data_IF_374401203216
#
_entry.id   IF_374401203216
#
_cell.length_a   1.000
_cell.length_b   1.000
_cell.length_c   1.000
_cell.angle_alpha   90.00
_cell.angle_beta   90.00
_cell.angle_gamma   90.00
#
_symmetry.space_group_name_H-M   'P 1'
#
loop_
_entity.id
_entity.type
_entity.pdbx_description
1 polymer ?
#
# COMPACT_ATOMS: atom_id res chain seq x y z
N UNK A 1 -17.00 5.66 -5.41
CA UNK A 1 -16.69 4.50 -5.88
C UNK A 1 -15.75 3.59 -5.22
N UNK A 2 -15.42 2.27 -5.38
CA UNK A 2 -14.67 1.34 -4.73
C UNK A 2 -13.73 0.25 -6.09
N UNK A 3 -12.36 0.40 -5.29
CA UNK A 3 -11.65 0.09 -6.81
C UNK A 3 -10.93 -1.59 -5.55
N UNK A 4 -10.60 -2.20 -6.12
CA UNK A 4 -10.47 -3.48 -5.56
C UNK A 4 -8.70 -4.11 -6.33
N UNK A 5 -7.66 -4.28 -5.28
CA UNK A 5 -6.48 -4.26 -5.94
C UNK A 5 -5.88 -5.83 -6.00
N UNK A 6 -6.25 -6.17 -5.21
CA UNK A 6 -6.82 -7.77 -5.09
C UNK A 6 -6.86 -8.56 -6.29
N UNK A 7 -7.57 -8.03 -7.20
CA UNK A 7 -7.58 -8.37 -8.63
C UNK A 7 -6.39 -8.33 -9.19
N UNK A 8 -5.83 -7.55 -9.28
CA UNK A 8 -4.30 -7.40 -9.91
C UNK A 8 -3.27 -8.83 -9.48
N UNK A 9 -4.10 -9.53 -8.10
CA UNK A 9 -2.93 -10.81 -7.73
C UNK A 9 -3.38 -12.14 -8.46
N UNK A 10 -4.52 -11.99 -9.12
CA UNK A 10 -4.87 -13.27 -10.07
C UNK A 10 -4.01 -13.55 -11.06
N UNK A 11 -2.76 -13.85 -10.53
CA UNK A 11 -1.84 -14.24 -11.94
C UNK A 11 -1.00 -16.04 -11.71
N UNK A 12 -1.10 -16.36 -12.30
CA UNK A 12 -0.14 -17.52 -12.66
C UNK A 12 1.81 -17.50 -11.88
N UNK A 13 1.46 -16.92 -10.72
CA UNK A 13 2.60 -17.30 -10.11
C UNK A 13 2.66 -18.03 -9.05
N UNK A 14 4.22 -18.43 -9.23
CA UNK A 14 4.56 -20.19 -8.38
C UNK A 14 5.16 -19.68 -6.97
N UNK A 15 5.03 -18.47 -6.54
CA UNK A 15 5.54 -17.78 -5.77
C UNK A 15 3.88 -17.91 -5.04
N UNK A 16 2.96 -17.43 -5.52
CA UNK A 16 1.75 -17.41 -4.97
C UNK A 16 1.06 -18.61 -4.19
N UNK A 17 0.56 -18.54 -2.78
CA UNK A 17 0.11 -19.41 -2.44
C UNK A 17 -1.44 -19.15 -1.84
N UNK A 18 -2.27 -20.13 -1.31
CA UNK A 18 -3.65 -19.63 -0.80
C UNK A 18 -3.26 -19.84 1.01
N UNK A 19 -3.64 -19.27 1.67
CA UNK A 19 -3.50 -18.99 3.09
C UNK A 19 -4.80 -19.28 3.78
N UNK A 20 -4.95 -19.28 5.07
CA UNK A 20 -5.98 -19.25 5.51
C UNK A 20 -6.19 -17.80 5.78
N UNK A 21 -6.96 -17.25 5.57
CA UNK A 21 -7.59 -15.55 6.22
C UNK A 21 -7.93 -15.40 7.78
N UNK A 22 -8.35 -14.25 7.67
CA UNK A 22 -9.21 -13.82 9.31
C UNK A 22 -10.63 -14.71 8.87
N UNK A 23 -10.80 -14.80 10.17
CA UNK A 23 -12.48 -15.66 10.04
C UNK A 23 -12.45 -17.19 8.96
N UNK A 24 -11.31 -17.66 8.55
CA UNK A 24 -11.18 -18.78 7.59
C UNK A 24 -11.67 -18.42 5.93
N UNK A 25 -11.61 -17.25 5.60
CA UNK A 25 -11.32 -16.47 3.91
C UNK A 25 -10.14 -17.02 3.46
N UNK A 26 -10.31 -17.56 2.19
CA UNK A 26 -8.78 -17.32 1.33
C UNK A 26 -8.11 -15.85 1.71
N UNK A 27 -6.61 -15.82 1.58
CA UNK A 27 -5.85 -14.85 1.84
C UNK A 27 -5.04 -15.63 0.73
N UNK A 28 -4.34 -14.42 0.13
CA UNK A 28 -3.02 -14.77 -1.01
C UNK A 28 -1.58 -14.12 -0.14
N UNK A 29 -1.10 -15.41 -0.02
CA UNK A 29 0.33 -15.67 0.38
C UNK A 29 1.09 -15.05 -0.66
N UNK A 30 2.19 -14.29 -0.57
CA UNK A 30 3.22 -13.37 -1.68
C UNK A 30 4.50 -13.86 -0.58
N UNK A 31 5.42 -14.97 -1.40
CA UNK A 31 6.62 -15.36 -1.02
C UNK A 31 8.18 -14.31 -1.50
N UNK A 32 9.08 -14.15 -1.13
CA UNK A 32 9.92 -13.44 -1.19
C UNK A 32 10.15 -14.25 -3.11
N UNK A 33 10.44 -13.06 -3.84
CA UNK A 33 10.93 -13.48 -5.19
C UNK A 33 9.37 -13.47 -6.36
N UNK A 34 8.08 -13.61 -5.38
CA UNK A 34 6.90 -12.91 -6.55
C UNK A 34 6.97 -11.70 -7.09
N UNK A 35 6.23 -11.44 -8.05
CA UNK A 35 6.02 -10.46 -9.03
C UNK A 35 4.73 -10.17 -9.53
N UNK A 36 4.25 -9.86 -8.94
CA UNK A 36 2.57 -9.25 -9.01
C UNK A 36 2.74 -8.07 -9.75
N UNK A 37 2.51 -7.78 -10.76
CA UNK A 37 2.93 -6.59 -11.61
C UNK A 37 1.92 -5.70 -12.49
N UNK A 38 0.94 -4.96 -12.80
CA UNK A 38 0.06 -4.88 -13.40
C UNK A 38 0.14 -3.55 -13.98
N UNK A 39 -0.16 -3.01 -14.98
CA UNK A 39 -0.61 -1.63 -15.32
C UNK A 39 -2.00 -1.25 -14.77
N UNK A 40 -1.45 -0.03 -14.11
CA UNK A 40 -2.41 0.44 -12.77
C UNK A 40 -4.12 0.98 -13.41
N UNK A 41 -3.72 1.22 -14.74
CA UNK A 41 -5.27 1.49 -14.92
C UNK A 41 -5.93 0.67 -15.14
N UNK A 42 -5.73 -0.54 -15.40
CA UNK A 42 -6.93 -1.93 -15.08
C UNK A 42 -7.58 -1.27 -13.72
N UNK A 43 -6.78 -1.27 -12.58
CA UNK A 43 -7.57 -0.86 -11.04
C UNK A 43 -6.95 -0.12 -10.47
N UNK A 44 -7.41 1.37 -11.03
CA UNK A 44 -7.11 2.97 -10.59
C UNK A 44 -7.57 3.77 -11.54
N UNK A 45 -8.10 4.58 -11.01
CA UNK A 45 -8.14 5.79 -12.29
C UNK A 45 -6.76 6.42 -12.63
N UNK A 46 -6.99 7.47 -13.14
CA UNK A 46 -5.98 8.15 -13.96
C UNK A 46 -5.53 9.52 -13.02
N UNK A 47 -6.59 9.72 -12.41
CA UNK A 47 -6.61 11.01 -11.25
C UNK A 47 -7.14 10.35 -9.76
N UNK A 48 -6.26 10.29 -9.15
CA UNK A 48 -6.83 9.97 -7.55
C UNK A 48 -7.46 11.10 -6.86
N UNK A 49 -8.97 11.72 -6.46
CA UNK A 49 -9.63 12.85 -6.02
C UNK A 49 -8.35 13.29 -4.19
N UNK A 50 -8.62 14.32 -4.54
CA UNK A 50 -8.05 15.11 -2.83
C UNK A 50 -8.56 13.99 -1.87
N UNK A 51 -9.50 13.58 -1.17
CA UNK A 51 -9.97 12.85 -0.61
C UNK A 51 -10.04 11.56 -0.86
N UNK A 52 -9.59 10.39 -0.23
CA UNK A 52 -9.78 8.97 -0.26
C UNK A 52 -9.39 8.11 0.41
N UNK A 53 -9.40 6.68 0.78
CA UNK A 53 -9.39 6.15 1.94
C UNK A 53 -8.85 4.77 1.20
N UNK A 54 -7.55 4.16 1.74
CA UNK A 54 -7.03 3.32 1.91
C UNK A 54 -7.71 2.29 2.73
N UNK A 55 -7.97 0.93 2.67
CA UNK A 55 -8.25 -0.02 3.51
C UNK A 55 -7.41 -1.51 2.94
N UNK A 56 -6.72 -1.80 4.18
CA UNK A 56 -5.86 -3.19 3.93
C UNK A 56 -6.04 -4.04 4.90
N UNK A 57 -6.17 -5.61 4.72
CA UNK A 57 -5.95 -6.29 6.15
C UNK A 57 -5.48 -7.22 5.40
N UNK A 58 -3.93 -7.40 6.08
CA UNK A 58 -2.43 -8.26 6.02
C UNK A 58 -2.40 -8.88 7.01
N UNK A 59 -1.24 -10.10 6.79
CA UNK A 59 -0.65 -10.91 8.22
C UNK A 59 1.48 -10.43 7.59
N UNK A 60 1.72 -10.27 8.03
CA UNK A 60 3.37 -9.56 7.13
C UNK A 60 3.90 -11.20 7.95
N UNK A 61 4.60 -11.51 7.59
CA UNK A 61 5.79 -12.81 8.34
C UNK A 61 6.55 -12.52 8.57
N UNK A 62 7.15 -11.50 8.35
CA UNK A 62 8.62 -10.85 8.64
C UNK A 62 8.86 -9.02 8.81
N UNK A 63 9.75 -8.49 9.60
CA UNK A 63 9.63 -7.60 10.14
C UNK A 63 10.39 -6.65 8.83
N UNK A 64 11.03 -6.94 8.12
CA UNK A 64 12.15 -5.80 7.07
C UNK A 64 11.14 -5.00 6.32
N UNK A 65 11.21 -3.90 5.63
CA UNK A 65 10.66 -2.64 5.42
C UNK A 65 9.86 -3.70 3.94
N UNK A 66 9.23 -2.87 3.81
CA UNK A 66 7.84 -3.80 2.15
C UNK A 66 6.72 -2.98 2.22
N UNK A 67 6.10 -2.90 0.95
CA UNK A 67 5.33 -2.39 0.38
C UNK A 67 4.18 -3.22 0.77
N UNK A 68 3.14 -3.12 1.09
CA UNK A 68 1.54 -3.47 0.89
C UNK A 68 1.08 -3.52 -0.88
N UNK A 69 1.31 -2.35 -1.16
CA UNK A 69 0.87 -2.36 -2.86
C UNK A 69 2.33 -0.48 -3.20
N UNK A 70 2.23 -0.23 -4.22
CA UNK A 70 3.33 0.37 -4.62
C UNK A 70 2.20 0.72 -6.17
N UNK A 71 2.19 2.13 -6.33
CA UNK A 71 2.10 2.81 -8.16
C UNK A 71 3.05 3.45 -8.32
N UNK A 72 3.94 2.82 -8.88
CA UNK A 72 5.60 3.12 -9.74
C UNK A 72 5.50 3.62 -11.19
N UNK A 73 6.65 5.09 -10.59
CA UNK A 73 6.39 5.80 -12.24
C UNK A 73 7.02 4.87 -13.34
N UNK A 74 6.84 5.08 -14.38
CA UNK A 74 6.99 4.72 -16.02
C UNK A 74 8.41 4.14 -15.69
N UNK A 75 9.03 4.56 -14.74
CA UNK A 75 10.84 4.58 -14.94
C UNK A 75 11.12 3.21 -13.36
N UNK A 76 10.31 3.19 -12.67
CA UNK A 76 10.13 2.16 -11.40
C UNK A 76 11.03 2.48 -10.28
N UNK A 77 11.11 3.70 -10.24
CA UNK A 77 12.48 4.73 -9.92
C UNK A 77 11.60 5.74 -8.36
N UNK A 78 10.14 6.15 -8.75
CA UNK A 78 9.46 6.79 -7.85
C UNK A 78 7.94 6.27 -7.45
N UNK A 79 7.69 6.04 -6.02
CA UNK A 79 5.86 5.23 -5.78
C UNK A 79 5.32 6.52 -5.47
N UNK A 80 4.44 6.36 -6.56
CA UNK A 80 3.46 7.56 -6.89
C UNK A 80 2.42 7.64 -5.48
N UNK A 81 2.26 6.01 -5.68
CA UNK A 81 1.20 6.06 -3.74
C UNK A 81 1.03 4.44 -3.56
N UNK A 82 1.76 4.45 -2.62
CA UNK A 82 1.59 3.33 -1.87
C UNK A 82 1.31 2.98 -0.17
N UNK A 83 1.08 1.62 0.12
CA UNK A 83 1.39 1.83 1.84
C UNK A 83 2.55 1.22 2.04
N UNK A 84 3.63 1.49 2.99
CA UNK A 84 4.96 1.01 3.25
C UNK A 84 4.87 0.75 4.53
N UNK A 85 5.75 -0.19 4.96
CA UNK A 85 5.61 -1.31 6.32
C UNK A 85 6.83 -1.03 6.58
N UNK A 86 7.78 -0.53 7.28
CA UNK A 86 9.45 -0.16 7.95
C UNK A 86 9.23 -0.73 9.38
N UNK A 87 10.76 -0.89 9.38
CA UNK A 87 10.95 -0.90 11.37
C UNK A 87 10.67 0.34 12.12
N UNK A 88 9.99 0.33 13.20
CA UNK A 88 10.00 1.58 14.13
C UNK A 88 10.87 1.17 15.43
N UNK A 89 10.79 2.64 16.09
CA UNK A 89 11.43 2.54 17.16
C UNK A 89 10.97 1.00 18.62
N UNK A 90 12.45 0.69 18.80
CA UNK A 90 12.84 -1.11 19.46
C UNK A 90 12.16 -1.82 18.72
N UNK A 91 10.55 -2.44 19.53
CA UNK A 91 10.28 -3.80 18.47
C UNK A 91 8.37 -3.09 18.05
N UNK A 92 8.76 -1.94 17.50
CA UNK A 92 7.14 -1.68 16.69
C UNK A 92 7.42 -1.34 15.72
N UNK A 93 6.49 -1.28 14.63
CA UNK A 93 6.47 -0.80 13.09
C UNK A 93 5.95 0.23 12.73
N UNK A 94 6.57 1.16 11.55
CA UNK A 94 5.53 2.03 10.94
C UNK A 94 4.90 1.52 9.90
N UNK A 95 4.03 2.25 9.82
CA UNK A 95 2.97 2.55 8.44
C UNK A 95 3.27 3.74 7.95
N UNK A 96 3.80 3.81 6.76
CA UNK A 96 3.75 4.98 5.81
C UNK A 96 2.60 5.24 4.85
N UNK A 97 2.23 6.23 4.56
CA UNK A 97 1.64 6.74 3.63
C UNK A 97 2.50 7.01 2.40
N UNK A 98 2.64 6.79 1.62
CA UNK A 98 3.67 7.02 0.39
C UNK A 98 2.62 8.02 -0.96
N UNK A 99 3.02 9.30 -0.84
CA UNK A 99 2.28 9.95 -2.50
C UNK A 99 3.01 10.99 -2.64
N UNK A 100 3.34 10.67 -3.66
CA UNK A 100 4.41 11.24 -4.73
C UNK A 100 3.82 11.90 -5.92
N UNK A 101 3.86 13.24 -6.34
CA UNK A 101 4.39 13.71 -7.65
C UNK A 101 5.51 12.88 -8.13
N UNK A 102 5.07 12.49 -9.29
CA UNK A 102 6.21 12.07 -9.97
C UNK A 102 6.95 13.14 -11.01
N UNK A 103 6.29 13.59 -11.46
CA UNK A 103 6.37 15.38 -12.45
C UNK A 103 7.39 15.97 -11.94
N UNK A 104 7.24 16.15 -10.65
CA UNK A 104 7.75 17.03 -9.79
C UNK A 104 9.06 16.40 -8.87
N UNK A 105 8.92 15.27 -8.43
CA UNK A 105 9.97 15.06 -7.38
C UNK A 105 10.57 13.87 -7.96
N UNK A 106 12.02 13.59 -8.23
CA UNK A 106 13.03 12.52 -7.90
C UNK A 106 12.83 11.37 -7.15
N UNK A 107 11.98 11.40 -6.02
CA UNK A 107 12.16 10.75 -4.97
C UNK A 107 10.94 10.36 -4.51
N UNK A 108 10.85 9.14 -3.88
CA UNK A 108 9.40 8.91 -3.07
C UNK A 108 8.84 9.92 -1.58
N UNK A 109 7.87 10.56 -1.75
CA UNK A 109 7.95 11.12 -0.19
C UNK A 109 6.77 10.16 0.47
N UNK A 110 7.09 9.99 2.00
CA UNK A 110 6.08 9.40 2.82
C UNK A 110 5.53 10.53 3.19
N UNK A 111 4.24 10.74 3.12
CA UNK A 111 3.24 12.20 3.26
C UNK A 111 2.64 11.97 4.95
N UNK A 112 2.37 10.31 5.19
CA UNK A 112 2.23 10.42 6.61
C UNK A 112 2.72 9.33 7.56
N UNK A 113 3.12 9.27 8.64
CA UNK A 113 3.55 8.17 9.11
C UNK A 113 3.54 7.64 10.62
N UNK A 114 3.18 6.88 10.83
CA UNK A 114 2.57 6.18 12.12
C UNK A 114 3.12 4.89 12.89
N UNK A 115 3.44 5.35 13.87
CA UNK A 115 3.98 4.20 14.66
C UNK A 115 2.87 2.92 15.27
N UNK A 116 3.19 2.33 15.13
CA UNK A 116 2.42 1.14 15.94
C UNK A 116 2.70 -0.41 16.29
N UNK A 117 2.58 -0.91 17.01
CA UNK A 117 2.62 -2.50 17.99
C UNK A 117 2.93 -3.23 16.74
N UNK A 118 3.80 -4.19 17.13
CA UNK A 118 4.38 -5.31 15.73
C UNK A 118 3.37 -5.97 15.21
N UNK A 119 3.26 -6.07 13.96
CA UNK A 119 1.91 -6.66 13.32
C UNK A 119 2.56 -8.08 12.50
N UNK A 120 3.59 -8.77 12.86
CA UNK A 120 4.64 -9.51 12.03
C UNK A 120 4.08 -10.85 12.44
N UNK A 121 3.67 -11.55 11.62
CA UNK A 121 2.45 -13.07 12.35
C UNK A 121 1.40 -12.66 12.69
N UNK A 122 0.51 -11.71 12.82
CA UNK A 122 -0.96 -10.96 13.08
C UNK A 122 -1.43 -10.65 12.08
N UNK A 123 -2.89 -10.95 11.83
CA UNK A 123 -4.20 -10.42 11.07
C UNK A 123 -4.31 -8.50 11.67
N UNK A 124 -3.76 -7.90 10.96
CA UNK A 124 -4.02 -6.18 11.23
C UNK A 124 -4.59 -5.85 10.21
N UNK A 125 -5.93 -5.57 10.06
CA UNK A 125 -6.78 -4.35 9.38
C UNK A 125 -6.37 -2.88 9.53
N UNK A 126 -5.88 -1.92 8.40
CA UNK A 126 -6.16 -0.40 8.60
C UNK A 126 -7.02 0.03 7.84
N UNK A 127 -7.29 1.04 7.85
CA UNK A 127 -7.70 1.84 7.49
C UNK A 127 -6.82 3.52 7.32
N UNK A 128 -6.26 4.14 6.33
CA UNK A 128 -5.64 5.23 5.86
C UNK A 128 -6.93 6.13 5.11
N UNK A 129 -7.56 7.46 5.92
CA UNK A 129 -8.37 7.95 5.36
C UNK A 129 -7.72 9.11 5.20
N UNK A 130 -7.76 9.44 4.00
CA UNK A 130 -6.74 11.15 3.37
C UNK A 130 -8.09 12.03 3.47
N UNK A 131 -8.04 13.33 3.86
CA UNK A 131 -8.49 14.29 3.40
C UNK A 131 -7.32 15.69 3.02
N UNK A 132 -8.15 16.55 2.26
CA UNK A 132 -6.84 17.53 2.17
C UNK A 132 -6.12 18.29 2.93
N UNK A 133 -6.50 17.63 4.30
CA UNK A 133 -5.43 18.73 5.39
C UNK A 133 -4.56 17.52 6.20
N UNK A 134 -5.59 16.74 6.08
CA UNK A 134 -5.09 14.91 7.31
C UNK A 134 -5.07 13.78 6.95
N UNK A 135 -4.35 13.00 7.73
CA UNK A 135 -4.08 11.53 6.93
C UNK A 135 -4.57 11.25 8.42
N UNK A 136 -5.67 10.05 8.66
CA UNK A 136 -5.96 9.43 10.08
C UNK A 136 -5.99 8.08 9.69
N UNK A 137 -5.37 7.19 10.39
CA UNK A 137 -5.08 6.20 10.71
C UNK A 137 -5.76 5.42 11.66
N UNK A 138 -6.60 4.34 11.32
CA UNK A 138 -6.91 3.48 12.10
C UNK A 138 -6.19 2.36 11.97
N UNK A 139 -6.13 1.18 13.26
CA UNK A 139 -5.51 0.15 13.46
C UNK A 139 -6.89 -0.90 13.98
N UNK A 140 -7.51 -1.90 13.52
CA UNK A 140 -8.16 -2.96 14.11
C UNK A 140 -9.45 -2.25 14.48
N UNK A 141 -9.62 -0.98 13.76
CA UNK A 141 -11.36 -0.54 13.81
C UNK A 141 -11.63 0.83 14.96
N UNK A 142 -9.69 0.84 15.24
CA UNK A 142 -9.59 1.76 16.38
C UNK A 142 -9.32 2.93 15.92
N UNK A 143 -9.25 4.42 15.91
CA UNK A 143 -8.42 5.49 15.28
C UNK A 143 -7.25 5.11 16.45
N UNK A 144 -5.61 5.27 16.02
CA UNK A 144 -5.02 5.75 16.39
C UNK A 144 -4.20 6.69 16.22
N UNK A 145 -3.71 7.58 15.53
CA UNK A 145 -3.36 8.78 14.97
C UNK A 145 -4.29 9.78 13.49
N UNK A 146 -4.18 11.00 13.98
CA UNK A 146 -4.00 12.21 12.77
C UNK A 146 -3.43 13.00 12.67
N UNK A 147 -2.65 12.64 11.35
CA UNK A 147 -1.64 13.79 11.30
C UNK A 147 -2.10 14.56 10.23
N UNK A 148 -1.41 16.23 10.44
CA UNK A 148 -1.86 16.81 9.32
C UNK A 148 -0.82 17.00 8.67
N UNK A 149 -0.98 17.08 6.98
CA UNK A 149 -0.35 16.97 6.05
C UNK A 149 -0.34 18.23 4.90
N UNK A 150 0.29 18.39 4.03
CA UNK A 150 0.45 19.36 2.92
C UNK A 150 0.82 18.67 1.87
N UNK A 151 0.00 18.29 0.96
CA UNK A 151 -0.24 17.61 -0.41
C UNK A 151 -0.33 18.29 -1.76
N UNK A 152 0.85 18.39 -2.51
CA UNK A 152 1.05 19.30 -3.71
C UNK A 152 1.31 18.23 -4.91
N UNK A 153 0.39 18.04 -5.95
CA UNK A 153 -1.04 18.61 -5.95
C UNK A 153 -1.96 17.46 -4.73
N UNK A 154 -2.92 18.11 -4.64
CA UNK A 154 -3.96 17.30 -3.69
C UNK A 154 -4.25 15.99 -4.35
N UNK A 155 -5.01 16.14 -5.94
CA UNK A 155 -5.60 15.12 -6.67
C UNK A 155 -3.90 14.57 -7.15
N UNK A 156 -4.21 13.13 -7.21
CA UNK A 156 -2.81 12.66 -7.52
C UNK A 156 -2.67 12.12 -9.44
N UNK A 157 -2.01 13.22 -9.70
CA UNK A 157 -2.17 12.40 -11.47
C UNK A 157 -0.94 11.39 -11.77
N UNK A 158 -1.80 10.23 -11.76
CA UNK A 158 -0.84 9.22 -12.25
C UNK A 158 -0.30 9.01 -13.64
N UNK A 159 1.03 8.60 -13.87
CA UNK A 159 1.48 8.53 -15.24
C UNK A 159 0.92 7.45 -16.45
N UNK A 160 0.66 7.93 -17.39
CA UNK A 160 0.51 7.11 -18.06
C UNK A 160 0.98 5.69 -18.12
N UNK A 161 2.03 5.21 -17.74
CA UNK A 161 2.21 4.21 -18.14
C UNK A 161 2.81 3.53 -16.84
N UNK A 162 2.65 3.80 -15.32
CA UNK A 162 2.85 3.63 -14.20
C UNK A 162 2.61 2.46 -13.82
N UNK A 163 2.84 1.46 -13.38
CA UNK A 163 2.78 0.05 -12.68
C UNK A 163 2.56 -0.26 -11.53
N UNK A 164 0.91 -1.02 -11.13
CA UNK A 164 0.91 -1.11 -9.76
C UNK A 164 1.76 -2.59 -9.44
N UNK A 165 2.06 -3.02 -8.31
CA UNK A 165 3.01 -3.89 -8.02
C UNK A 165 2.20 -3.97 -6.39
N UNK A 166 1.66 -4.75 -5.90
CA UNK A 166 1.43 -5.78 -5.04
C UNK A 166 2.29 -6.91 -3.94
N UNK A 167 1.96 -6.27 -3.03
CA UNK A 167 3.08 -6.82 -1.82
C UNK A 167 4.89 -6.68 -2.17
N UNK A 168 5.51 -5.46 -3.24
CA UNK A 168 7.01 -5.13 -2.93
C UNK A 168 6.25 -3.52 -3.96
N UNK A 169 7.90 -3.28 -4.35
CA UNK A 169 8.07 -1.58 -5.41
C UNK A 169 8.62 -1.66 -6.17
N UNK A 170 8.52 -2.77 -6.79
CA UNK A 170 9.49 -3.23 -7.84
C UNK A 170 11.32 -3.07 -8.27
N UNK A 171 11.99 -3.59 -8.73
CA UNK A 171 13.06 -4.19 -8.90
C UNK A 171 14.01 -2.81 -8.30
N UNK A 172 14.14 -1.64 -8.57
CA UNK A 172 14.79 -0.26 -8.59
C UNK A 172 14.38 0.29 -7.16
N UNK A 173 13.37 0.04 -6.63
CA UNK A 173 13.78 0.51 -4.84
C UNK A 173 13.85 -0.32 -3.99
N UNK A 174 13.93 -1.05 -4.42
CA UNK A 174 14.42 -2.18 -3.49
C UNK A 174 13.78 -2.43 -1.89
N UNK A 175 12.76 -3.19 -1.95
CA UNK A 175 12.13 -3.75 -0.99
C UNK A 175 11.25 -4.82 -1.19
N UNK A 176 12.29 -5.99 -1.09
CA UNK A 176 11.16 -7.20 -1.33
C UNK A 176 10.82 -8.24 -0.27
N UNK A 177 9.77 -8.32 0.20
CA UNK A 177 9.23 -9.02 0.90
C UNK A 177 7.74 -10.19 0.52
N UNK A 178 7.84 -11.18 1.41
CA UNK A 178 6.69 -12.00 2.18
C UNK A 178 5.66 -11.50 3.01
N UNK A 179 4.30 -11.78 1.93
CA UNK A 179 3.49 -10.86 2.89
C UNK A 179 2.14 -11.81 2.17
N UNK A 180 1.16 -12.03 3.57
CA UNK A 180 -0.30 -12.98 3.26
C UNK A 180 -0.99 -11.57 2.98
N UNK A 181 -1.94 -11.21 2.09
CA UNK A 181 -2.91 -10.11 1.86
C UNK A 181 -4.64 -10.54 1.89
N UNK A 182 -5.18 -10.34 2.52
CA UNK A 182 -6.77 -9.99 2.04
C UNK A 182 -6.88 -8.96 1.31
N UNK A 183 -8.35 -8.87 0.36
CA UNK A 183 -8.29 -7.95 -0.24
C UNK A 183 -8.13 -6.73 -0.01
N UNK A 184 -8.02 -5.30 -0.79
CA UNK A 184 -7.28 -3.97 -0.86
C UNK A 184 -8.07 -3.22 -1.36
N UNK A 185 -9.30 -3.28 -0.78
CA UNK A 185 -10.21 -2.15 -1.24
C UNK A 185 -9.66 -0.46 -1.11
N UNK A 186 -9.97 0.16 -1.87
CA UNK A 186 -9.60 1.75 -2.00
C UNK A 186 -10.23 2.18 -2.45
N UNK A 187 -11.13 3.09 -1.30
CA UNK A 187 -12.53 3.85 -1.26
C UNK A 187 -12.70 5.33 -1.71
N UNK A 188 -13.37 5.73 -2.73
CA UNK A 188 -13.53 7.26 -3.20
C UNK A 188 -14.84 7.77 -2.24
N UNK A 189 -14.72 8.49 -1.56
CA UNK A 189 -15.96 9.00 -1.35
C UNK A 189 -16.52 9.77 -2.21
N UNK A 190 -17.68 9.69 -2.19
CA UNK A 190 -18.26 10.78 -3.80
C UNK A 190 -18.48 12.75 -3.24
#
# INVERSE_FOLDING_TARGET
MVYDLMEAAVTEDPYFYMDAGLDGFPAFGFRPGSEVKQPYRIYLPEKLPAEFTLVATFKPTSLRTSYLFAVLNPFETVVQLGIRISDGPGSNQNISLVYTNSDDHSHSEEVAKFTVPKLTKKWSKIVIKVSTTDVTFYLNCHEMARQRVTRIPQELVFDTASTLYIAQAGPHIQERYDVSTHPLPLWIPF
#
